data_IF_730888953894
#
_entry.id   IF_730888953894
#
_cell.length_a   1.000
_cell.length_b   1.000
_cell.length_c   1.000
_cell.angle_alpha   90.00
_cell.angle_beta   90.00
_cell.angle_gamma   90.00
#
_symmetry.space_group_name_H-M   'P 1'
#
loop_
_entity.id
_entity.type
_entity.pdbx_description
1 polymer ?
#
# COMPACT_ATOMS: atom_id res chain seq x y z
N UNK A 1 -9.66 61.23 22.88
CA UNK A 1 -9.31 60.59 21.92
C UNK A 1 -8.52 59.26 21.42
N UNK A 2 -8.34 58.24 20.49
CA UNK A 2 -7.90 57.20 20.62
C UNK A 2 -6.60 56.68 20.59
N UNK A 3 -6.40 55.51 21.49
CA UNK A 3 -6.40 54.38 20.89
C UNK A 3 -5.06 53.99 20.68
N UNK A 4 -4.47 53.21 20.86
CA UNK A 4 -3.16 51.97 20.60
C UNK A 4 -2.27 51.57 21.53
N UNK A 5 -2.97 49.71 21.75
CA UNK A 5 -2.54 49.42 22.67
C UNK A 5 -1.95 48.41 21.97
N UNK A 6 -0.68 48.56 21.60
CA UNK A 6 0.09 46.67 21.48
C UNK A 6 0.29 45.42 22.21
N UNK A 7 -0.52 44.74 21.96
CA UNK A 7 -1.00 42.56 22.53
C UNK A 7 0.12 42.16 21.31
N UNK A 8 1.09 41.53 21.50
CA UNK A 8 2.56 41.04 21.49
C UNK A 8 1.75 39.78 21.34
N UNK A 9 1.01 38.76 20.11
CA UNK A 9 0.71 37.97 20.48
C UNK A 9 1.03 36.49 20.06
N UNK A 10 2.39 36.18 21.11
CA UNK A 10 3.24 34.95 20.94
C UNK A 10 1.69 33.92 20.30
N UNK A 11 1.70 33.32 19.13
CA UNK A 11 1.18 32.38 19.33
C UNK A 11 1.50 31.08 19.38
N UNK A 12 1.70 29.91 20.27
CA UNK A 12 2.27 28.73 20.92
C UNK A 12 2.32 28.19 19.62
N UNK A 13 3.78 28.01 19.24
CA UNK A 13 4.39 26.44 18.60
C UNK A 13 4.55 25.08 18.58
N UNK A 14 3.82 24.92 19.81
CA UNK A 14 3.68 23.49 20.97
C UNK A 14 2.38 23.12 20.43
N UNK A 15 1.47 23.97 20.16
CA UNK A 15 -0.43 23.41 19.72
C UNK A 15 -0.01 22.61 17.76
N UNK A 16 0.91 23.85 17.24
CA UNK A 16 1.17 23.17 15.46
C UNK A 16 1.72 21.67 15.70
N UNK A 17 2.81 21.50 16.45
CA UNK A 17 3.17 20.14 16.45
C UNK A 17 2.05 18.68 16.91
N UNK A 18 1.30 19.32 18.07
CA UNK A 18 0.56 18.20 18.50
C UNK A 18 -0.81 18.47 17.30
N UNK A 19 -1.01 19.04 16.47
CA UNK A 19 -2.12 19.27 15.54
C UNK A 19 -1.33 18.12 14.16
N UNK A 20 0.14 18.49 14.20
CA UNK A 20 0.37 17.78 13.03
C UNK A 20 1.03 16.40 13.31
N UNK A 21 0.82 15.72 14.74
CA UNK A 21 1.07 14.12 14.73
C UNK A 21 -0.30 13.47 14.53
N UNK A 22 -1.39 14.08 14.96
CA UNK A 22 -2.66 13.83 15.05
C UNK A 22 -2.83 13.21 13.37
N UNK A 23 -1.92 14.03 12.35
CA UNK A 23 -3.02 14.07 11.20
C UNK A 23 -2.07 12.39 10.21
N UNK A 24 -1.42 12.20 10.68
CA UNK A 24 -0.57 11.05 9.49
C UNK A 24 -0.73 9.48 10.30
N UNK A 25 -2.39 9.04 11.18
CA UNK A 25 -2.69 7.99 10.86
C UNK A 25 -2.58 7.32 9.15
N UNK A 26 -1.57 6.80 8.74
CA UNK A 26 -1.10 6.27 7.84
C UNK A 26 -2.60 5.07 7.52
N UNK A 27 -3.63 5.56 6.49
CA UNK A 27 -4.27 4.81 6.09
C UNK A 27 -3.82 3.59 5.31
N UNK A 28 -3.48 2.40 5.62
CA UNK A 28 -3.12 1.38 4.72
C UNK A 28 -3.79 1.20 3.51
N UNK A 29 -3.81 0.85 2.06
CA UNK A 29 -3.98 1.01 1.31
C UNK A 29 -4.76 2.09 0.30
N UNK A 30 -4.19 3.14 0.55
CA UNK A 30 -4.70 4.39 0.37
C UNK A 30 -2.94 4.93 -0.43
N UNK A 31 -3.75 5.97 -1.36
CA UNK A 31 -2.72 7.21 -1.87
C UNK A 31 -2.17 8.15 -1.20
N UNK A 32 -1.56 8.73 -0.41
CA UNK A 32 -1.48 10.17 0.03
C UNK A 32 -1.51 10.80 -1.66
N UNK A 33 -1.73 12.41 -1.28
CA UNK A 33 -2.03 13.53 -1.98
C UNK A 33 -1.06 14.05 -3.32
N UNK A 34 0.73 13.28 -2.13
CA UNK A 34 1.61 13.29 -3.09
C UNK A 34 2.05 12.20 -3.78
N UNK A 35 1.71 11.17 -3.48
CA UNK A 35 1.41 10.01 -4.29
C UNK A 35 0.98 9.99 -5.69
N UNK A 36 -0.52 10.68 -5.24
CA UNK A 36 -1.31 11.21 -6.40
C UNK A 36 -0.92 11.58 -7.65
N UNK A 37 -0.36 12.92 -7.16
CA UNK A 37 0.43 13.98 -7.90
C UNK A 37 1.82 13.45 -8.74
N UNK A 38 2.35 12.08 -8.01
CA UNK A 38 3.36 11.80 -8.33
C UNK A 38 2.76 10.67 -9.11
N UNK A 39 1.87 10.11 -9.60
CA UNK A 39 1.31 9.56 -10.45
C UNK A 39 1.31 8.17 -9.99
N UNK A 40 1.79 7.89 -8.62
CA UNK A 40 1.45 6.34 -8.26
C UNK A 40 -0.09 5.99 -8.27
N UNK A 41 -0.27 4.59 -8.59
CA UNK A 41 -1.37 4.01 -8.69
C UNK A 41 -1.52 2.64 -7.16
N UNK A 42 -2.77 2.64 -7.44
CA UNK A 42 -2.48 1.74 -6.16
C UNK A 42 -2.96 -0.02 -6.96
N UNK A 43 -2.17 -0.30 -6.67
CA UNK A 43 -1.96 -2.07 -7.40
C UNK A 43 -3.05 -2.88 -6.25
N UNK A 44 -3.12 -2.63 -5.23
CA UNK A 44 -4.20 -3.64 -3.90
C UNK A 44 -4.74 -2.23 -3.12
N UNK A 45 -5.98 -2.75 -2.94
CA UNK A 45 -7.18 -1.58 -2.48
C UNK A 45 -7.39 -2.06 -0.70
N UNK A 46 -6.29 -3.22 -0.24
CA UNK A 46 -6.61 -3.11 1.15
C UNK A 46 -8.12 -4.47 1.40
N UNK A 47 -8.65 -4.89 0.52
CA UNK A 47 -10.32 -5.37 0.51
C UNK A 47 -10.62 -6.03 -0.09
N UNK A 48 -9.51 -6.60 -1.55
CA UNK A 48 -10.47 -7.14 -2.58
C UNK A 48 -8.96 -8.01 -3.81
N UNK A 49 -9.32 -8.94 -4.14
CA UNK A 49 -7.92 -9.57 -5.19
C UNK A 49 -8.26 -8.78 -6.52
N UNK A 50 -8.85 -7.95 -6.77
CA UNK A 50 -8.91 -6.80 -8.23
C UNK A 50 -7.36 -6.47 -8.23
N UNK A 51 -7.47 -6.64 -9.61
CA UNK A 51 -6.08 -6.21 -10.58
C UNK A 51 -5.21 -7.46 -10.49
N UNK A 52 -5.27 -8.62 -9.46
CA UNK A 52 -4.70 -9.79 -9.39
C UNK A 52 -5.27 -11.06 -9.83
N UNK A 53 -4.46 -12.24 -10.38
CA UNK A 53 -4.64 -13.08 -10.85
C UNK A 53 -4.18 -14.24 -10.90
N UNK A 54 -4.22 -15.63 -10.90
CA UNK A 54 -2.97 -17.03 -10.69
C UNK A 54 -2.30 -16.58 -11.91
N UNK A 55 -0.87 -16.73 -12.07
CA UNK A 55 -0.43 -17.04 -13.07
C UNK A 55 -0.78 -18.79 -13.89
N UNK A 56 -0.67 -18.06 -15.69
CA UNK A 56 -1.36 -18.46 -16.59
C UNK A 56 -2.64 -19.39 -15.94
N UNK A 57 -3.55 -18.01 -15.16
CA UNK A 57 -4.73 -18.23 -15.36
C UNK A 57 -5.96 -16.76 -15.55
N UNK A 58 -7.11 -17.12 -15.53
CA UNK A 58 -7.82 -15.63 -15.62
C UNK A 58 -8.41 -15.48 -14.13
N UNK A 59 -8.23 -16.02 -13.12
CA UNK A 59 -8.60 -15.94 -11.90
C UNK A 59 -7.57 -16.28 -11.28
N UNK A 60 -8.05 -15.45 -9.77
CA UNK A 60 -7.46 -15.57 -8.43
C UNK A 60 -8.12 -17.19 -7.78
N UNK A 61 -7.17 -18.00 -7.53
CA UNK A 61 -7.49 -19.11 -6.04
C UNK A 61 -7.53 -19.41 -5.10
N UNK A 62 -7.91 -20.24 -4.57
CA UNK A 62 -8.01 -20.41 -2.73
C UNK A 62 -6.35 -20.19 -2.17
N UNK A 63 -5.78 -20.35 -3.16
CA UNK A 63 -4.32 -20.06 -2.55
C UNK A 63 -3.56 -18.62 -1.88
N UNK A 64 -4.55 -17.72 -1.91
CA UNK A 64 -4.50 -16.59 -1.83
C UNK A 64 -5.61 -15.41 -1.31
N UNK A 65 -5.57 -15.07 0.08
CA UNK A 65 -6.71 -14.33 0.83
C UNK A 65 -6.31 -12.93 0.92
N UNK A 66 -7.58 -11.86 1.37
CA UNK A 66 -7.21 -10.91 1.91
C UNK A 66 -7.50 -10.87 3.43
N UNK A 67 -6.65 -10.39 3.99
CA UNK A 67 -6.77 -10.51 5.80
C UNK A 67 -6.13 -9.28 6.34
N UNK A 68 -7.15 -8.91 6.78
CA UNK A 68 -5.92 -7.29 7.97
C UNK A 68 -5.71 -6.55 6.91
N UNK A 69 -6.13 -6.24 5.73
CA UNK A 69 -5.74 -5.10 4.80
C UNK A 69 -4.16 -5.78 3.98
N UNK A 70 -3.90 -7.07 4.16
CA UNK A 70 -3.04 -7.77 3.07
C UNK A 70 -3.24 -8.63 2.56
N UNK A 71 -2.66 -8.46 1.15
CA UNK A 71 -2.86 -10.43 0.69
C UNK A 71 -1.85 -11.02 0.89
N UNK A 72 -2.67 -12.63 1.44
CA UNK A 72 -1.76 -13.49 2.02
C UNK A 72 -1.96 -14.61 1.73
N UNK A 73 -0.75 -15.13 0.84
CA UNK A 73 -0.41 -16.43 0.45
C UNK A 73 -0.52 -17.70 1.74
N UNK A 74 -1.39 -18.44 1.65
CA UNK A 74 -1.83 -19.29 2.53
C UNK A 74 -0.81 -20.05 2.85
N UNK A 75 0.42 -20.70 1.75
CA UNK A 75 1.54 -21.28 2.14
C UNK A 75 1.80 -22.99 2.35
N UNK A 76 0.12 -23.45 1.92
CA UNK A 76 -0.14 -25.06 2.08
C UNK A 76 0.87 -25.78 1.88
N UNK A 77 2.31 -25.69 1.33
CA UNK A 77 3.40 -26.30 0.79
C UNK A 77 3.26 -26.38 -0.90
N UNK A 78 4.23 -27.11 -1.16
CA UNK A 78 4.25 -27.84 -2.60
C UNK A 78 3.48 -26.90 -4.09
N UNK A 79 3.75 -25.27 -4.09
CA UNK A 79 3.02 -24.71 -4.73
C UNK A 79 1.38 -24.61 -5.18
N UNK A 80 1.12 -25.28 -4.19
CA UNK A 80 -0.34 -24.91 -3.82
C UNK A 80 -0.88 -23.79 -3.63
N UNK A 81 -1.28 -23.17 -4.33
CA UNK A 81 -1.94 -21.53 -4.65
C UNK A 81 -1.11 -20.65 -5.46
N UNK A 82 0.11 -21.22 -5.77
CA UNK A 82 0.56 -20.39 -6.94
C UNK A 82 0.80 -19.16 -6.46
N UNK A 83 1.53 -18.76 -7.69
CA UNK A 83 2.35 -17.48 -7.63
C UNK A 83 0.73 -16.70 -8.51
N UNK A 84 0.62 -15.42 -7.70
CA UNK A 84 -0.18 -14.29 -8.22
C UNK A 84 0.75 -13.15 -9.17
N UNK A 85 -0.19 -12.86 -10.16
CA UNK A 85 0.04 -11.69 -11.46
C UNK A 85 -0.63 -10.50 -11.25
N UNK A 86 -0.54 -9.24 -11.74
CA UNK A 86 -1.27 -8.30 -11.64
C UNK A 86 -1.87 -8.75 -13.03
N UNK A 87 -3.06 -7.96 -13.11
CA UNK A 87 -3.54 -8.90 -14.19
C UNK A 87 -3.36 -7.31 -15.75
N UNK A 88 -2.75 -6.10 -15.17
CA UNK A 88 -1.38 -5.45 -16.25
C UNK A 88 -0.46 -5.66 -16.31
N UNK A 89 0.35 -5.31 -17.83
CA UNK A 89 1.33 -5.41 -18.07
C UNK A 89 2.01 -3.80 -17.79
N UNK A 90 3.40 -4.03 -17.30
CA UNK A 90 4.29 -2.79 -16.79
C UNK A 90 5.51 -3.20 -17.45
N UNK A 91 6.41 -2.03 -18.71
CA UNK A 91 7.84 -1.87 -18.62
C UNK A 91 8.32 -1.26 -17.92
N UNK A 92 8.26 -0.29 -17.41
CA UNK A 92 9.47 0.97 -17.15
C UNK A 92 8.52 1.49 -15.77
N UNK A 93 9.06 1.08 -14.54
CA UNK A 93 8.22 1.21 -13.39
C UNK A 93 8.63 1.67 -12.42
N UNK A 94 8.12 2.57 -11.03
CA UNK A 94 8.45 2.20 -9.76
C UNK A 94 7.63 1.65 -8.59
N UNK A 95 8.07 0.47 -7.83
CA UNK A 95 6.88 -0.22 -7.29
C UNK A 95 7.39 -0.23 -5.74
N UNK A 96 6.72 0.76 -5.07
CA UNK A 96 6.94 0.65 -3.40
C UNK A 96 5.72 -0.29 -2.77
N UNK A 97 6.05 -1.57 -1.42
CA UNK A 97 5.23 -2.29 -0.90
C UNK A 97 5.94 -2.62 0.23
N UNK A 98 5.08 -2.90 1.12
CA UNK A 98 5.77 -3.71 2.78
C UNK A 98 5.27 -5.43 2.55
N UNK A 99 6.02 -5.83 3.04
CA UNK A 99 6.08 -7.41 3.10
C UNK A 99 6.28 -8.49 4.29
N UNK A 100 5.71 -9.09 4.24
CA UNK A 100 6.02 -9.79 6.21
C UNK A 100 6.43 -10.79 5.75
N UNK A 101 6.85 -11.89 5.98
CA UNK A 101 7.23 -13.48 5.88
C UNK A 101 7.02 -14.43 7.39
N UNK A 102 6.22 -15.55 7.18
CA UNK A 102 6.64 -16.56 8.23
C UNK A 102 8.21 -16.96 8.64
N UNK A 103 7.98 -17.44 10.42
CA UNK A 103 9.89 -17.93 10.24
C UNK A 103 10.07 -18.99 9.69
N UNK A 104 11.00 -19.09 8.69
CA UNK A 104 11.32 -20.01 7.41
C UNK A 104 10.45 -20.28 6.26
N UNK A 105 9.60 -19.23 6.03
CA UNK A 105 8.69 -18.81 4.57
C UNK A 105 10.31 -18.55 3.58
N UNK A 106 9.39 -18.90 2.44
CA UNK A 106 10.01 -18.85 1.33
C UNK A 106 9.20 -17.92 0.36
N UNK A 107 9.53 -16.85 0.00
CA UNK A 107 8.56 -15.84 -1.52
C UNK A 107 9.23 -15.01 -2.52
N UNK A 108 8.97 -14.43 -2.83
CA UNK A 108 9.54 -13.45 -3.90
C UNK A 108 8.78 -11.98 -4.44
N UNK A 109 9.37 -11.34 -5.17
CA UNK A 109 8.83 -10.77 -5.88
C UNK A 109 9.31 -10.58 -7.49
N UNK A 110 8.78 -10.53 -8.48
CA UNK A 110 9.29 -11.43 -9.68
C UNK A 110 8.45 -10.11 -10.35
N UNK A 111 9.40 -9.80 -11.42
CA UNK A 111 8.84 -8.42 -12.36
C UNK A 111 9.03 -9.16 -14.13
N UNK A 112 8.76 -8.00 -14.33
CA UNK A 112 8.59 -8.78 -16.60
C UNK A 112 8.57 -10.34 -16.41
N UNK A 113 7.21 -10.95 -15.52
CA UNK A 113 7.14 -12.18 -16.11
C UNK A 113 6.51 -12.29 -17.31
N UNK A 114 6.82 -13.56 -18.08
CA UNK A 114 5.85 -13.62 -19.32
C UNK A 114 5.43 -15.01 -18.85
N UNK A 115 3.80 -14.99 -19.40
CA UNK A 115 2.84 -16.03 -19.67
C UNK A 115 2.95 -16.75 -20.79
N UNK A 116 2.18 -17.83 -20.51
CA UNK A 116 2.02 -18.66 -22.06
C UNK A 116 1.22 -19.54 -22.35
#
# INVERSE_FOLDING_TARGET
MDCGGKKDNKKNDQVDQEIQVIQDEVLMNTLTENEVQGGWKLLFDGNTTNGWRKFNKDTIDEGWIVENGSLVALGKGGDIGGDIVTEEVFDNFELKMEWKISAGGNSGILYRVLEG
#
